data_IF_178916045036
#
_entry.id   IF_178916045036
#
_cell.length_a   1.000
_cell.length_b   1.000
_cell.length_c   1.000
_cell.angle_alpha   90.00
_cell.angle_beta   90.00
_cell.angle_gamma   90.00
#
_symmetry.space_group_name_H-M   'P 1'
#
loop_
_entity.id
_entity.type
_entity.pdbx_description
1 polymer ?
#
# COMPACT_ATOMS: atom_id res chain seq x y z
N UNK A 1 -14.51 27.83 16.08
CA UNK A 1 -15.10 26.33 16.55
C UNK A 1 -15.00 25.02 15.77
N UNK A 2 -13.64 24.51 15.56
CA UNK A 2 -13.41 23.98 16.37
C UNK A 2 -13.60 22.52 15.72
N UNK A 3 -12.37 21.84 15.46
CA UNK A 3 -11.90 20.13 15.37
C UNK A 3 -12.08 19.80 13.84
N UNK A 4 -11.59 18.86 12.67
CA UNK A 4 -10.55 17.87 13.72
C UNK A 4 -9.59 18.09 13.21
N UNK A 5 -8.02 17.45 13.90
CA UNK A 5 -7.30 17.31 13.51
C UNK A 5 -7.25 15.95 12.82
N UNK A 6 -5.78 16.20 11.20
CA UNK A 6 -5.19 14.80 10.95
C UNK A 6 -4.35 14.97 10.31
N UNK A 7 -3.81 15.45 11.67
CA UNK A 7 -1.93 14.76 11.82
C UNK A 7 -1.57 14.00 12.38
N UNK A 8 -2.11 12.58 12.68
CA UNK A 8 -1.85 11.77 13.40
C UNK A 8 -1.24 10.53 12.33
N UNK A 9 0.10 10.72 12.31
CA UNK A 9 0.75 9.21 12.13
C UNK A 9 2.44 9.38 11.74
N UNK A 10 3.18 10.39 12.71
CA UNK A 10 4.33 10.66 12.33
C UNK A 10 5.15 10.51 14.22
N UNK A 11 4.28 10.05 14.91
CA UNK A 11 4.96 9.08 16.12
C UNK A 11 4.61 8.26 17.29
N UNK A 12 3.65 7.30 16.21
CA UNK A 12 3.33 5.67 17.18
C UNK A 12 4.52 5.56 17.19
N UNK A 13 5.65 4.82 17.98
CA UNK A 13 6.56 4.35 17.99
C UNK A 13 6.25 2.69 17.81
N UNK A 14 7.25 2.28 16.81
CA UNK A 14 6.51 0.75 16.59
C UNK A 14 6.84 0.06 17.51
N UNK A 15 5.59 -0.77 17.96
CA UNK A 15 6.05 -1.86 19.05
C UNK A 15 5.86 -3.13 18.71
N UNK A 16 6.18 -4.09 19.43
CA UNK A 16 6.31 -5.42 19.40
C UNK A 16 4.71 -5.83 18.74
N UNK A 17 3.59 -6.03 19.67
CA UNK A 17 2.20 -6.16 19.82
C UNK A 17 1.67 -5.21 18.31
N UNK A 18 2.03 -4.30 17.61
CA UNK A 18 1.75 -3.68 16.34
C UNK A 18 2.82 -4.61 15.15
N UNK A 19 3.89 -4.85 15.02
CA UNK A 19 4.12 -5.37 14.44
C UNK A 19 3.55 -7.18 14.49
N UNK A 20 3.57 -7.92 15.85
CA UNK A 20 2.57 -9.03 15.75
C UNK A 20 1.02 -8.85 14.92
N UNK A 21 0.50 -7.87 15.10
CA UNK A 21 -0.77 -7.58 14.83
C UNK A 21 -0.88 -6.85 13.41
N UNK A 22 -0.04 -7.13 12.66
CA UNK A 22 0.31 -6.20 11.25
C UNK A 22 -0.39 -6.94 9.99
N UNK A 23 -1.93 -6.21 9.57
CA UNK A 23 -2.61 -6.82 8.54
C UNK A 23 -2.35 -6.01 7.18
N UNK A 24 -1.93 -7.07 6.21
CA UNK A 24 -1.94 -6.11 4.81
C UNK A 24 -2.99 -6.63 4.08
N UNK A 25 -4.17 -8.04 4.51
CA UNK A 25 -5.31 -7.98 3.85
C UNK A 25 -6.16 -6.81 2.90
N UNK A 26 -6.33 -5.53 3.63
CA UNK A 26 -6.88 -4.16 3.08
C UNK A 26 -6.05 -4.13 2.10
N UNK A 27 -4.98 -4.11 1.47
CA UNK A 27 -4.28 -4.11 0.39
C UNK A 27 -4.10 -4.83 -0.90
N UNK A 28 -4.71 -6.23 -0.69
CA UNK A 28 -5.19 -7.54 -1.39
C UNK A 28 -6.66 -7.26 -1.61
N UNK A 29 -7.57 -6.63 -0.81
CA UNK A 29 -8.61 -5.84 -1.21
C UNK A 29 -8.53 -4.83 -2.31
N UNK A 30 -8.10 -4.26 -1.53
CA UNK A 30 -7.84 -2.68 -2.52
C UNK A 30 -7.77 -2.63 -3.98
N UNK A 31 -6.28 -4.06 -3.81
CA UNK A 31 -5.98 -4.33 -5.61
C UNK A 31 -7.73 -4.74 -6.22
N UNK A 32 -7.82 -5.75 -5.60
CA UNK A 32 -8.91 -6.50 -6.23
C UNK A 32 -10.00 -5.53 -6.53
N UNK A 33 -10.37 -4.60 -5.77
CA UNK A 33 -11.21 -3.64 -5.61
C UNK A 33 -11.29 -2.42 -7.12
N UNK A 34 -9.92 -2.00 -7.33
CA UNK A 34 -9.30 -1.11 -8.27
C UNK A 34 -9.50 -1.95 -9.60
N UNK A 35 -9.00 -2.90 -9.72
CA UNK A 35 -9.05 -3.88 -11.32
C UNK A 35 -10.75 -4.02 -11.34
N UNK A 36 -11.65 -4.37 -10.51
CA UNK A 36 -12.77 -4.46 -10.77
C UNK A 36 -13.47 -3.24 -11.11
N UNK A 37 -13.45 -2.03 -10.77
CA UNK A 37 -13.82 -0.92 -11.02
C UNK A 37 -13.36 -0.34 -12.59
N UNK A 38 -11.89 -0.30 -12.42
CA UNK A 38 -11.17 -0.30 -14.18
C UNK A 38 -12.05 -1.13 -15.03
N UNK A 39 -12.06 -2.34 -15.24
CA UNK A 39 -12.93 -3.37 -16.24
C UNK A 39 -14.45 -2.99 -16.06
N UNK A 40 -14.85 -2.47 -15.24
CA UNK A 40 -16.46 -1.91 -15.45
C UNK A 40 -16.77 -0.65 -15.64
N UNK A 41 -15.98 0.34 -15.45
CA UNK A 41 -15.66 1.71 -15.55
C UNK A 41 -15.31 1.82 -17.76
N UNK A 42 -14.68 0.70 -18.02
CA UNK A 42 -14.30 0.43 -19.75
C UNK A 42 -15.43 -0.31 -20.10
N UNK A 43 -16.39 -1.32 -19.63
CA UNK A 43 -17.73 -1.70 -19.86
C UNK A 43 -19.01 -0.70 -20.23
N UNK A 44 -18.96 -0.24 -19.21
CA UNK A 44 -20.33 0.90 -19.08
C UNK A 44 -19.57 1.89 -20.33
N UNK A 45 -18.79 2.94 -20.35
CA UNK A 45 -18.30 3.41 -21.41
C UNK A 45 -18.54 2.75 -22.38
N UNK A 46 -17.87 1.44 -23.45
CA UNK A 46 -18.15 0.88 -24.31
C UNK A 46 -19.42 1.09 -24.66
N UNK A 47 -20.68 0.39 -23.61
CA UNK A 47 -21.94 0.31 -23.86
C UNK A 47 -22.29 2.12 -24.21
N UNK A 48 -21.95 3.01 -23.54
CA UNK A 48 -22.58 4.12 -23.65
C UNK A 48 -21.89 4.73 -25.22
N UNK A 49 -20.86 4.40 -26.07
CA UNK A 49 -20.56 4.69 -27.11
C UNK A 49 -21.44 3.99 -28.09
N UNK A 50 -21.97 2.99 -27.88
CA UNK A 50 -22.64 2.36 -28.56
C UNK A 50 -23.68 2.73 -29.35
N UNK A 51 -24.51 3.14 -27.94
CA UNK A 51 -25.57 3.65 -27.75
C UNK A 51 -26.01 5.35 -28.10
N UNK A 52 -24.67 5.95 -28.09
CA UNK A 52 -24.60 7.34 -29.06
C UNK A 52 -24.23 7.47 -30.55
N UNK A 53 -23.56 6.08 -30.92
CA UNK A 53 -23.26 5.75 -32.04
C UNK A 53 -24.99 5.41 -33.55
N UNK A 54 -25.66 4.35 -32.34
CA UNK A 54 -26.88 3.60 -32.83
C UNK A 54 -28.03 4.74 -31.48
N UNK A 55 -28.57 5.50 -31.17
CA UNK A 55 -29.31 5.86 -30.45
C UNK A 55 -30.78 4.89 -31.22
N UNK A 56 -31.24 4.46 -30.21
CA UNK A 56 -32.70 3.56 -30.46
C UNK A 56 -31.99 2.38 -31.52
N UNK A 57 -31.18 1.56 -31.97
CA UNK A 57 -30.56 0.81 -32.89
C UNK A 57 -30.27 1.13 -34.54
N UNK A 58 -30.98 2.45 -34.47
CA UNK A 58 -30.64 3.27 -35.74
C UNK A 58 -29.28 3.92 -35.83
N UNK A 59 -28.39 3.58 -37.13
CA UNK A 59 -27.40 4.76 -37.17
C UNK A 59 -27.45 6.31 -36.72
N UNK A 60 -26.73 6.82 -35.81
CA UNK A 60 -27.19 8.58 -36.31
C UNK A 60 -26.02 8.84 -37.10
N UNK A 61 -26.45 9.50 -38.50
CA UNK A 61 -25.64 9.97 -39.32
C UNK A 61 -26.00 11.88 -39.57
N UNK A 62 -24.51 12.42 -39.81
CA UNK A 62 -24.95 13.49 -40.18
C UNK A 62 -23.63 14.35 -38.86
N UNK A 63 -23.78 15.69 -39.60
CA UNK A 63 -22.65 16.72 -38.70
C UNK A 63 -22.58 16.36 -37.18
N UNK A 64 -24.14 16.47 -36.39
CA UNK A 64 -24.43 16.58 -35.23
C UNK A 64 -23.99 14.61 -34.69
N UNK A 65 -24.29 13.70 -35.63
CA UNK A 65 -24.02 12.53 -34.85
C UNK A 65 -22.30 12.23 -34.75
N UNK A 66 -21.88 12.59 -36.04
CA UNK A 66 -19.95 12.66 -36.12
C UNK A 66 -19.46 13.24 -35.36
N UNK A 67 -20.04 14.35 -34.86
CA UNK A 67 -19.59 15.51 -33.74
C UNK A 67 -19.69 14.40 -31.77
N UNK A 68 -21.11 13.84 -32.02
CA UNK A 68 -21.12 13.15 -30.46
C UNK A 68 -19.89 11.72 -31.05
N UNK A 69 -20.18 11.70 -31.97
CA UNK A 69 -19.33 10.08 -31.66
C UNK A 69 -17.73 10.65 -31.65
N UNK A 70 -17.39 11.51 -31.74
CA UNK A 70 -15.64 12.38 -32.03
C UNK A 70 -15.60 12.78 -30.52
N UNK A 71 -16.60 13.39 -29.57
CA UNK A 71 -16.72 13.53 -28.49
C UNK A 71 -17.13 12.19 -27.44
N UNK A 72 -17.65 11.08 -27.73
CA UNK A 72 -17.43 9.95 -27.17
C UNK A 72 -16.26 8.99 -26.98
N UNK A 73 -15.35 9.56 -28.32
CA UNK A 73 -14.49 8.47 -28.17
C UNK A 73 -12.73 9.45 -27.83
N UNK A 74 -13.02 10.57 -27.53
CA UNK A 74 -12.18 11.57 -26.96
C UNK A 74 -12.23 10.75 -25.21
N UNK A 75 -13.62 10.87 -24.90
CA UNK A 75 -13.80 10.57 -23.64
C UNK A 75 -13.44 9.15 -23.06
N UNK A 76 -13.56 8.02 -23.80
CA UNK A 76 -13.46 7.04 -24.14
C UNK A 76 -11.74 6.64 -24.03
N UNK A 77 -10.44 7.32 -24.19
CA UNK A 77 -9.35 7.67 -24.17
C UNK A 77 -9.05 8.06 -22.11
N UNK A 78 -10.08 8.85 -22.28
CA UNK A 78 -9.64 9.44 -20.89
C UNK A 78 -10.18 8.26 -19.55
N UNK A 79 -11.03 7.27 -19.82
CA UNK A 79 -11.57 6.30 -18.96
C UNK A 79 -10.50 4.62 -19.34
N UNK A 80 -9.93 5.08 -19.93
CA UNK A 80 -9.17 3.62 -20.77
C UNK A 80 -7.81 4.31 -19.37
N UNK A 81 -7.38 5.40 -19.65
CA UNK A 81 -5.84 5.76 -18.77
C UNK A 81 -6.77 6.00 -17.75
N UNK A 82 -7.95 6.03 -17.08
CA UNK A 82 -8.02 5.63 -15.60
C UNK A 82 -8.05 4.41 -14.70
N UNK A 83 -8.42 3.99 -16.14
CA UNK A 83 -8.61 2.18 -15.65
C UNK A 83 -7.05 1.93 -16.22
N UNK A 84 -6.24 2.17 -16.52
CA UNK A 84 -4.43 2.02 -16.28
C UNK A 84 -4.03 2.37 -15.37
N UNK A 85 -4.43 3.61 -14.65
CA UNK A 85 -3.97 4.19 -13.47
C UNK A 85 -4.23 3.12 -12.16
N UNK A 86 -5.98 2.83 -12.39
CA UNK A 86 -6.32 2.08 -11.55
C UNK A 86 -5.53 0.00 -11.33
N UNK A 87 -5.42 0.18 -12.69
CA UNK A 87 -4.70 -1.65 -12.33
C UNK A 87 -3.12 -1.22 -12.19
N UNK A 88 -2.29 0.02 -12.22
CA UNK A 88 -1.07 -0.04 -11.88
C UNK A 88 -1.60 0.33 -10.05
N UNK A 89 -2.12 1.32 -9.62
CA UNK A 89 -2.33 0.95 -8.19
C UNK A 89 -2.82 -0.31 -7.92
N UNK A 90 -3.12 -1.14 -8.65
CA UNK A 90 -3.84 -2.66 -7.82
C UNK A 90 -2.25 -3.20 -7.81
N UNK A 91 -1.66 -3.44 -9.05
CA UNK A 91 -0.01 -4.05 -8.87
C UNK A 91 0.59 -3.37 -8.06
N UNK A 92 0.73 -2.10 -7.39
CA UNK A 92 1.30 -1.66 -6.51
C UNK A 92 1.01 -1.98 -5.17
N UNK A 93 -0.46 -2.31 -4.59
CA UNK A 93 -0.91 -2.43 -3.37
C UNK A 93 -0.37 -4.06 -3.40
N UNK A 94 -0.49 -4.91 -4.10
CA UNK A 94 -0.16 -6.48 -4.04
C UNK A 94 0.84 -6.42 -3.74
N UNK A 95 2.14 -5.81 -4.64
CA UNK A 95 3.33 -6.04 -4.15
C UNK A 95 4.03 -5.79 -2.97
N UNK A 96 3.09 -4.27 -2.76
CA UNK A 96 3.59 -3.80 -1.69
C UNK A 96 2.81 -4.72 -0.02
N UNK A 97 1.62 -5.50 -0.24
CA UNK A 97 1.41 -6.18 0.61
C UNK A 97 2.31 -7.29 0.81
N UNK A 98 2.84 -8.07 -0.32
CA UNK A 98 3.87 -9.33 0.22
C UNK A 98 4.94 -8.48 0.13
N UNK A 99 5.87 -7.28 -0.01
CA UNK A 99 6.75 -6.61 0.33
C UNK A 99 6.95 -6.06 2.83
N UNK A 100 5.48 -5.83 2.27
CA UNK A 100 5.59 -5.92 3.85
C UNK A 100 5.18 -6.99 4.74
N UNK A 101 4.59 -7.94 4.20
CA UNK A 101 4.55 -9.59 4.68
C UNK A 101 5.92 -10.18 5.01
N UNK A 102 6.57 -9.97 4.22
CA UNK A 102 8.57 -10.23 4.57
C UNK A 102 9.07 -9.41 5.51
N UNK A 103 9.09 -8.00 5.31
CA UNK A 103 9.45 -7.21 6.31
C UNK A 103 9.13 -7.39 7.92
N UNK A 104 7.77 -7.57 7.82
CA UNK A 104 7.19 -7.66 9.17
C UNK A 104 7.86 -9.22 9.59
N UNK A 105 7.65 -10.16 8.71
CA UNK A 105 8.35 -11.58 9.02
C UNK A 105 9.76 -11.79 10.03
N UNK A 106 10.77 -10.57 8.52
CA UNK A 106 12.15 -10.47 9.54
C UNK A 106 12.36 -9.75 10.57
N UNK A 107 11.47 -8.86 11.07
CA UNK A 107 11.42 -7.93 12.52
C UNK A 107 10.88 -9.25 13.15
N UNK A 108 10.18 -10.42 13.08
CA UNK A 108 9.19 -11.23 14.03
C UNK A 108 10.64 -12.29 14.26
N UNK A 109 11.38 -13.29 12.98
CA UNK A 109 12.34 -13.49 13.07
C UNK A 109 13.70 -13.29 13.84
N UNK A 110 14.04 -12.07 13.53
CA UNK A 110 14.94 -11.32 14.50
C UNK A 110 14.46 -11.40 16.10
N UNK A 111 13.28 -11.25 16.32
CA UNK A 111 12.91 -11.06 17.94
C UNK A 111 13.05 -12.41 18.23
N UNK A 112 12.84 -13.03 17.50
CA UNK A 112 12.72 -15.01 18.04
C UNK A 112 14.02 -15.63 18.19
N UNK A 113 15.27 -15.16 17.17
CA UNK A 113 16.63 -15.22 17.17
C UNK A 113 17.25 -14.35 18.53
N UNK A 114 16.84 -13.06 19.10
CA UNK A 114 16.96 -12.75 19.91
C UNK A 114 16.76 -13.79 21.54
N UNK A 115 15.45 -13.71 21.47
CA UNK A 115 14.92 -14.55 22.53
C UNK A 115 15.57 -16.17 22.35
N UNK A 116 15.21 -17.01 21.51
CA UNK A 116 16.26 -17.94 21.34
C UNK A 116 17.74 -18.14 22.09
N UNK A 117 18.26 -16.55 22.19
CA UNK A 117 19.90 -16.55 22.50
C UNK A 117 19.08 -16.37 24.07
N UNK A 118 18.30 -16.37 24.64
CA UNK A 118 18.16 -15.84 25.69
C UNK A 118 18.07 -14.63 26.38
N UNK A 119 17.41 -14.02 25.17
CA UNK A 119 17.28 -12.54 25.93
C UNK A 119 15.82 -12.50 25.79
N UNK A 120 15.13 -11.30 26.04
CA UNK A 120 13.47 -11.11 26.32
C UNK A 120 13.48 -9.72 25.22
N UNK A 121 12.44 -9.52 24.48
CA UNK A 121 12.35 -8.52 23.57
C UNK A 121 11.13 -7.87 24.11
N UNK A 122 11.40 -6.69 24.49
CA UNK A 122 10.27 -5.64 25.16
C UNK A 122 9.18 -5.06 24.49
N UNK A 123 8.42 -4.36 24.84
CA UNK A 123 6.86 -3.90 23.78
C UNK A 123 7.70 -3.01 22.80
N UNK A 124 8.74 -2.54 23.43
CA UNK A 124 9.47 -1.17 23.06
C UNK A 124 10.65 -1.77 21.63
N UNK A 125 10.64 -2.89 21.56
CA UNK A 125 11.89 -3.36 21.22
C UNK A 125 13.22 -3.70 21.80
N UNK A 126 12.89 -3.33 22.96
CA UNK A 126 14.74 -3.64 23.96
C UNK A 126 14.41 -4.54 24.06
N UNK A 127 16.50 -4.80 23.82
CA UNK A 127 16.42 -6.47 24.47
C UNK A 127 17.25 -6.37 25.67
N UNK A 128 16.91 -7.44 26.64
CA UNK A 128 17.59 -7.19 27.80
C UNK A 128 17.80 -8.91 28.15
N UNK A 129 19.19 -8.95 28.35
CA UNK A 129 19.49 -10.33 29.04
C UNK A 129 18.73 -10.69 30.29
N UNK A 130 17.79 -12.00 30.21
CA UNK A 130 17.19 -12.77 31.04
C UNK A 130 17.88 -13.95 31.99
N UNK A 131 19.37 -14.08 31.91
CA UNK A 131 19.94 -14.67 32.58
C UNK A 131 20.89 -14.46 33.45
N UNK A 132 21.39 -15.35 34.59
CA UNK A 132 22.52 -14.81 35.55
C UNK A 132 23.57 -15.04 34.99
N UNK A 133 24.45 -13.51 35.03
CA UNK A 133 25.67 -13.97 34.36
C UNK A 133 26.81 -13.94 35.13
N UNK A 134 27.40 -14.58 35.06
CA UNK A 134 28.86 -14.35 35.80
C UNK A 134 29.86 -13.46 34.94
N UNK A 135 30.81 -12.70 35.75
CA UNK A 135 31.58 -11.63 35.93
C UNK A 135 32.38 -12.05 34.16
N UNK A 136 32.97 -12.83 34.02
CA UNK A 136 33.85 -14.13 33.11
C UNK A 136 33.18 -13.71 31.38
N UNK A 137 31.70 -13.74 31.75
CA UNK A 137 30.45 -13.85 30.36
C UNK A 137 29.97 -12.52 30.11
N UNK A 138 29.80 -11.74 31.07
CA UNK A 138 29.32 -10.40 30.97
C UNK A 138 29.66 -9.41 29.57
N UNK A 139 31.02 -9.67 29.75
CA UNK A 139 31.15 -8.66 28.19
C UNK A 139 30.53 -9.39 26.90
N UNK A 140 30.79 -10.34 26.91
CA UNK A 140 30.36 -11.20 25.63
C UNK A 140 29.11 -11.03 25.54
N UNK A 141 28.60 -11.14 26.45
CA UNK A 141 26.41 -11.48 26.97
C UNK A 141 26.06 -9.52 26.57
N UNK A 142 26.95 -8.63 27.17
CA UNK A 142 26.48 -7.18 26.62
C UNK A 142 26.71 -7.43 25.09
N UNK A 143 27.48 -7.52 24.11
CA UNK A 143 28.00 -7.34 23.12
C UNK A 143 26.78 -8.12 22.46
N UNK A 144 26.08 -9.56 22.92
CA UNK A 144 25.43 -10.39 22.07
C UNK A 144 23.96 -9.09 21.85
N UNK A 145 24.05 -9.08 23.68
CA UNK A 145 22.54 -8.24 23.63
C UNK A 145 22.67 -6.22 22.18
N UNK A 146 23.88 -6.33 22.46
CA UNK A 146 23.60 -4.95 21.26
C UNK A 146 23.33 -5.36 20.22
N UNK A 147 23.99 -6.34 19.56
CA UNK A 147 24.11 -6.90 18.36
C UNK A 147 22.87 -7.62 18.17
N UNK A 148 21.94 -8.28 18.25
CA UNK A 148 20.41 -8.40 18.68
C UNK A 148 19.65 -6.84 18.52
N UNK A 149 19.60 -6.36 19.55
CA UNK A 149 19.15 -4.96 19.51
C UNK A 149 19.26 -3.78 18.29
N UNK A 150 20.55 -4.12 17.51
CA UNK A 150 20.82 -3.44 16.34
C UNK A 150 20.02 -4.48 14.78
N UNK A 151 20.34 -5.49 15.20
CA UNK A 151 19.31 -6.30 14.02
C UNK A 151 17.76 -5.96 14.00
N UNK A 152 17.53 -5.99 15.54
CA UNK A 152 15.93 -6.11 15.24
C UNK A 152 15.41 -4.97 15.11
N UNK A 153 16.51 -3.41 15.47
CA UNK A 153 15.95 -2.02 14.39
C UNK A 153 16.34 -1.67 13.41
N UNK A 154 16.93 -2.36 12.80
CA UNK A 154 17.31 -2.35 11.15
C UNK A 154 15.96 -2.80 10.60
N UNK A 155 15.56 -4.42 10.94
CA UNK A 155 14.47 -4.61 10.72
C UNK A 155 13.38 -3.51 10.72
N UNK A 156 13.06 -3.24 11.82
CA UNK A 156 12.18 -2.44 12.15
C UNK A 156 11.95 -1.19 11.70
N UNK A 157 13.60 -0.69 11.23
CA UNK A 157 13.19 0.93 10.55
C UNK A 157 13.37 0.60 8.69
N UNK A 158 13.44 -0.82 7.89
CA UNK A 158 12.87 -1.12 6.95
C UNK A 158 12.17 -1.34 6.74
N UNK A 159 10.81 -2.10 7.82
CA UNK A 159 9.75 -2.27 7.68
C UNK A 159 9.10 -0.99 7.46
N UNK A 160 9.40 0.12 8.45
CA UNK A 160 8.70 1.76 8.85
C UNK A 160 8.79 2.02 7.35
N UNK A 161 10.14 2.08 6.78
CA UNK A 161 10.34 2.74 5.46
C UNK A 161 9.81 1.85 4.01
N UNK A 162 9.56 0.62 4.30
CA UNK A 162 8.50 -0.14 3.24
C UNK A 162 7.48 0.39 3.39
N UNK A 163 6.40 0.86 4.44
CA UNK A 163 5.33 1.21 4.43
C UNK A 163 5.23 2.68 4.03
N UNK A 164 5.87 3.62 4.53
CA UNK A 164 5.91 4.82 3.71
C UNK A 164 6.31 4.67 3.04
N UNK A 165 7.18 4.34 1.89
CA UNK A 165 7.40 4.14 0.33
C UNK A 165 6.46 3.60 -0.29
N UNK A 166 5.44 2.64 -0.22
CA UNK A 166 3.96 2.06 -0.64
C UNK A 166 3.15 3.18 -0.18
N UNK A 167 2.76 3.82 0.81
CA UNK A 167 2.19 5.14 0.41
C UNK A 167 2.27 5.80 -0.21
N UNK A 168 3.23 6.42 -0.29
CA UNK A 168 3.60 7.63 -1.41
C UNK A 168 3.85 7.22 -2.75
N UNK A 169 3.75 6.09 -3.31
CA UNK A 169 3.07 5.15 -4.25
C UNK A 169 1.74 5.60 -4.73
N UNK A 170 1.17 4.96 -4.05
CA UNK A 170 -0.41 5.16 -3.85
C UNK A 170 -1.14 6.44 -3.67
N UNK A 171 -0.16 7.09 -2.85
CA UNK A 171 -1.04 8.61 -3.12
C UNK A 171 -0.73 9.56 -4.28
N UNK A 172 0.92 9.08 -5.13
CA UNK A 172 0.98 9.24 -6.47
C UNK A 172 -0.02 8.92 -7.04
N UNK A 173 -0.53 7.54 -7.32
CA UNK A 173 -1.21 6.93 -8.48
C UNK A 173 -3.04 7.91 -8.11
N UNK A 174 -3.38 8.16 -6.56
CA UNK A 174 -4.55 8.61 -6.24
C UNK A 174 -4.21 10.17 -6.71
N UNK A 175 -3.18 11.24 -7.13
CA UNK A 175 -3.19 12.07 -7.14
C UNK A 175 -3.43 12.42 -8.61
N UNK A 176 -2.75 11.28 -9.76
CA UNK A 176 -2.70 11.31 -11.05
C UNK A 176 -3.84 10.66 -11.23
N UNK A 177 -4.81 10.45 -10.83
CA UNK A 177 -6.54 9.84 -11.24
C UNK A 177 -7.34 10.98 -10.82
N UNK A 178 -7.05 12.01 -9.78
CA UNK A 178 -7.58 13.02 -9.65
C UNK A 178 -7.56 14.16 -10.82
N UNK A 179 -6.74 13.96 -11.17
CA UNK A 179 -6.00 14.84 -12.55
C UNK A 179 -6.37 14.79 -13.63
N UNK A 180 -7.17 13.52 -13.65
CA UNK A 180 -8.20 12.69 -15.27
C UNK A 180 -9.84 13.39 -14.98
N UNK A 181 -9.62 14.68 -15.98
CA UNK A 181 -10.65 15.36 -16.60
C UNK A 181 -11.36 15.32 -18.02
N UNK A 182 -12.17 14.89 -17.99
CA UNK A 182 -12.81 14.90 -19.49
C UNK A 182 -13.02 16.26 -19.61
N UNK A 183 -12.72 16.45 -21.29
CA UNK A 183 -12.93 17.91 -22.16
C UNK A 183 -14.59 18.23 -22.00
N UNK A 184 -14.42 19.92 -21.84
CA UNK A 184 -15.90 20.05 -21.56
C UNK A 184 -16.42 20.48 -23.00
#
# INVERSE_FOLDING_TARGET
>A
MSSTDNAGSSDEELTRSRIEAWDTTHLDDAAARWRQMAAQSEELFEWHRQNVAAPGGTEWSGDAGESALNRVTTDAAVVRKQGDIQREAANIAEDGSRDLRLAVGQVLDAIAAAEADGFEVGEDLSVRDTRRIDVSTMAKRYTASREHAEDIRWHAERLVQTDIYLGQRLQGKALELDGMQFEA
#
